data_IF_969396106020
#
_entry.id   IF_969396106020
#
_cell.length_a   1.000
_cell.length_b   1.000
_cell.length_c   1.000
_cell.angle_alpha   90.00
_cell.angle_beta   90.00
_cell.angle_gamma   90.00
#
_symmetry.space_group_name_H-M   'P 1'
#
loop_
_entity.id
_entity.type
_entity.pdbx_description
1 polymer ?
#
# COMPACT_ATOMS: atom_id res chain seq x y z
N UNK A 1 1.91 17.07 -20.02
CA UNK A 1 2.84 16.17 -18.66
C UNK A 1 2.47 15.12 -18.64
N UNK A 2 3.00 14.13 -18.57
CA UNK A 2 2.47 12.79 -18.25
C UNK A 2 2.49 12.22 -16.30
N UNK A 3 1.38 12.37 -15.48
CA UNK A 3 1.07 12.66 -13.98
C UNK A 3 2.13 11.08 -13.80
N UNK A 4 2.90 11.52 -13.19
CA UNK A 4 3.14 9.37 -12.23
C UNK A 4 1.96 8.91 -11.81
N UNK A 5 2.44 7.80 -12.10
CA UNK A 5 1.73 7.16 -11.03
C UNK A 5 1.09 7.17 -9.50
N UNK A 6 2.34 7.18 -8.65
CA UNK A 6 2.22 8.26 -7.39
C UNK A 6 1.40 9.17 -7.30
N UNK A 7 1.12 10.21 -8.18
CA UNK A 7 0.60 11.64 -7.94
C UNK A 7 -1.32 11.11 -9.12
N UNK A 8 -1.01 10.39 -9.93
CA UNK A 8 -1.96 9.64 -10.41
C UNK A 8 -3.06 8.81 -8.89
N UNK A 9 -2.61 8.02 -8.52
CA UNK A 9 -3.24 7.76 -7.30
C UNK A 9 -3.74 8.14 -6.43
N UNK A 10 -2.92 9.67 -6.10
CA UNK A 10 -3.68 10.79 -4.65
C UNK A 10 -5.08 11.26 -5.47
N UNK A 11 -4.82 11.42 -6.60
CA UNK A 11 -5.57 12.08 -7.69
C UNK A 11 -6.94 11.50 -7.59
N UNK A 12 -7.17 9.90 -8.08
CA UNK A 12 -7.75 9.46 -8.30
C UNK A 12 -8.34 9.33 -6.80
N UNK A 13 -7.85 8.70 -5.59
CA UNK A 13 -8.48 8.80 -4.35
C UNK A 13 -9.09 10.03 -3.79
N UNK A 14 -8.43 11.66 -4.13
CA UNK A 14 -9.07 12.17 -4.07
C UNK A 14 -10.57 12.39 -4.79
N UNK A 15 -10.68 11.74 -6.12
CA UNK A 15 -11.75 12.09 -6.46
C UNK A 15 -12.99 11.05 -6.07
N UNK A 16 -12.45 9.77 -5.71
CA UNK A 16 -13.58 8.93 -4.79
C UNK A 16 -13.52 9.24 -3.27
N UNK A 17 -13.08 10.03 -2.82
CA UNK A 17 -13.37 10.12 -1.17
C UNK A 17 -14.48 10.20 -0.63
N UNK A 18 -15.96 10.71 -1.27
CA UNK A 18 -16.74 10.66 -0.93
C UNK A 18 -17.23 8.83 -0.66
N UNK A 19 -17.04 8.64 -1.69
CA UNK A 19 -17.49 6.87 -1.81
C UNK A 19 -16.39 5.77 -0.70
N UNK A 20 -15.31 6.42 -0.61
CA UNK A 20 -14.35 5.65 0.11
C UNK A 20 -14.80 5.63 1.72
N UNK A 21 -14.99 6.83 2.10
CA UNK A 21 -15.36 7.30 2.99
C UNK A 21 -16.48 6.24 3.77
N UNK A 22 -17.75 6.51 3.41
CA UNK A 22 -18.79 5.14 2.92
C UNK A 22 -18.58 3.94 3.11
N UNK A 23 -17.75 3.75 2.55
CA UNK A 23 -16.94 1.79 2.82
C UNK A 23 -16.25 1.87 3.43
N UNK A 24 -15.28 2.59 3.84
CA UNK A 24 -14.58 2.62 5.27
C UNK A 24 -14.76 2.23 6.06
N UNK A 25 -15.98 2.52 6.16
CA UNK A 25 -17.25 2.64 7.68
C UNK A 25 -17.83 1.51 8.04
N UNK A 26 -17.45 0.45 6.57
CA UNK A 26 -18.35 -0.51 6.27
C UNK A 26 -17.47 -1.74 7.38
N UNK A 27 -17.75 -2.99 7.75
CA UNK A 27 -17.72 -4.12 8.49
C UNK A 27 -16.70 -4.82 7.04
N UNK A 28 -15.28 -5.15 6.91
CA UNK A 28 -14.65 -6.23 6.52
C UNK A 28 -14.86 -6.08 5.06
N UNK A 29 -14.84 -4.81 4.99
CA UNK A 29 -14.51 -4.10 3.08
C UNK A 29 -12.67 -4.30 3.38
N UNK A 30 -12.32 -5.14 2.10
CA UNK A 30 -10.94 -5.46 1.68
C UNK A 30 -10.66 -4.52 0.48
N UNK A 31 -9.34 -4.61 0.29
CA UNK A 31 -8.81 -3.91 -0.80
C UNK A 31 -9.23 -3.65 -2.28
N UNK A 32 -10.41 -5.27 -2.79
CA UNK A 32 -10.49 -5.22 -3.71
C UNK A 32 -11.55 -3.90 -4.31
N UNK A 33 -12.80 -3.16 -3.09
CA UNK A 33 -13.31 -2.45 -3.40
C UNK A 33 -12.57 -1.41 -4.19
N UNK A 34 -11.55 -0.89 -3.44
CA UNK A 34 -10.44 0.32 -3.92
C UNK A 34 -9.50 0.25 -5.50
N UNK A 35 -9.63 -1.29 -5.16
CA UNK A 35 -9.05 -1.44 -6.69
C UNK A 35 -10.37 -1.25 -7.35
N UNK A 36 -11.16 -1.97 -7.31
CA UNK A 36 -12.55 -1.86 -8.32
C UNK A 36 -12.96 -0.71 -8.74
N UNK A 37 -12.53 0.51 -7.97
CA UNK A 37 -12.87 1.61 -8.39
C UNK A 37 -12.05 2.91 -8.97
N UNK A 38 -10.23 2.21 -8.71
CA UNK A 38 -9.42 2.99 -9.34
C UNK A 38 -9.44 2.33 -11.16
N UNK A 39 -9.57 0.94 -11.28
CA UNK A 39 -10.04 0.20 -12.55
C UNK A 39 -10.88 1.25 -13.54
N UNK A 40 -12.09 1.38 -12.34
CA UNK A 40 -13.62 2.41 -13.41
C UNK A 40 -12.64 3.51 -13.93
N UNK A 41 -11.89 4.21 -12.85
CA UNK A 41 -11.41 5.60 -13.25
C UNK A 41 -10.07 5.90 -14.00
N UNK A 42 -9.75 4.25 -14.59
CA UNK A 42 -8.61 4.34 -15.11
C UNK A 42 -8.75 4.73 -16.53
N UNK A 43 -8.25 5.62 -17.17
CA UNK A 43 -8.32 5.87 -18.54
C UNK A 43 -7.30 4.72 -19.76
N UNK A 44 -7.80 4.47 -21.20
CA UNK A 44 -6.65 3.60 -21.71
C UNK A 44 -5.29 4.31 -21.83
N UNK A 45 -5.01 5.32 -21.48
CA UNK A 45 -3.56 5.81 -21.04
C UNK A 45 -2.73 5.16 -19.60
N UNK A 46 -3.38 4.75 -19.03
CA UNK A 46 -3.19 3.96 -17.66
C UNK A 46 -3.56 2.75 -17.56
N UNK A 47 -4.10 2.20 -18.56
CA UNK A 47 -4.58 0.65 -18.94
C UNK A 47 -4.03 -0.68 -17.58
N UNK A 48 -4.85 -0.04 -16.29
CA UNK A 48 -4.99 -0.54 -14.93
C UNK A 48 -5.36 -1.84 -15.29
N UNK A 49 -4.58 -2.99 -14.28
CA UNK A 49 -5.12 -4.20 -14.61
C UNK A 49 -5.14 -4.36 -13.26
N UNK A 50 -6.06 -5.34 -12.48
CA UNK A 50 -6.14 -5.43 -11.07
C UNK A 50 -6.02 -7.09 -10.62
N UNK A 51 -5.64 -7.15 -9.90
CA UNK A 51 -5.06 -8.90 -9.15
C UNK A 51 -4.64 -9.90 -10.04
N UNK A 52 -3.46 -9.13 -10.59
CA UNK A 52 -2.83 -9.96 -11.56
C UNK A 52 -1.38 -10.62 -11.01
N UNK A 53 -2.20 -12.23 -11.49
CA UNK A 53 -1.27 -12.95 -11.42
C UNK A 53 -0.07 -13.36 -12.92
N UNK A 54 1.15 -11.87 -12.62
CA UNK A 54 1.61 -12.47 -13.94
C UNK A 54 3.20 -13.23 -13.64
N UNK A 55 3.61 -13.98 -14.75
CA UNK A 55 4.93 -14.07 -14.54
C UNK A 55 6.04 -13.08 -14.15
N UNK A 56 5.47 -12.57 -12.47
CA UNK A 56 6.62 -11.51 -12.25
C UNK A 56 7.50 -11.90 -11.67
N UNK A 57 9.06 -12.35 -11.15
CA UNK A 57 10.05 -12.65 -10.55
C UNK A 57 9.26 -11.74 -9.00
N UNK A 58 8.83 -12.76 -8.04
CA UNK A 58 8.59 -12.17 -6.86
C UNK A 58 7.17 -12.61 -6.43
N UNK A 59 6.38 -12.87 -7.44
CA UNK A 59 5.03 -13.35 -7.43
C UNK A 59 3.73 -12.29 -7.74
N UNK A 60 2.51 -12.48 -7.04
CA UNK A 60 0.92 -11.73 -7.20
C UNK A 60 1.43 -10.83 -7.06
N UNK A 61 0.67 -9.53 -7.90
CA UNK A 61 0.39 -8.34 -7.02
C UNK A 61 -0.97 -8.14 -7.08
N UNK A 62 -1.17 -6.44 -6.42
CA UNK A 62 -2.74 -5.99 -6.87
C UNK A 62 -2.68 -4.84 -7.88
N UNK A 63 -1.96 -4.56 -8.61
CA UNK A 63 -2.13 -3.76 -9.45
C UNK A 63 -1.05 -3.61 -10.23
N UNK A 64 -1.39 -3.41 -11.94
CA UNK A 64 -0.01 -3.26 -12.86
C UNK A 64 -0.93 -2.10 -13.64
N UNK A 65 0.38 -1.59 -13.85
CA UNK A 65 -0.21 -0.03 -15.33
C UNK A 65 0.67 -0.32 -16.52
N UNK A 66 0.43 -0.13 -18.19
CA UNK A 66 1.35 -0.40 -18.62
C UNK A 66 1.85 0.87 -18.76
N UNK A 67 2.28 2.30 -18.52
CA UNK A 67 3.03 3.61 -18.56
C UNK A 67 3.20 4.06 -17.17
N UNK A 68 4.45 4.78 -17.01
CA UNK A 68 5.59 2.93 -16.96
C UNK A 68 5.01 2.12 -16.34
N UNK A 69 5.74 0.83 -16.69
CA UNK A 69 5.60 -0.40 -16.19
C UNK A 69 5.63 -0.54 -14.76
N UNK A 70 4.44 -0.80 -14.08
CA UNK A 70 4.40 -0.36 -13.02
C UNK A 70 4.21 -1.13 -12.18
N UNK A 71 3.96 -1.89 -10.68
CA UNK A 71 3.37 -2.68 -10.30
C UNK A 71 3.04 -2.14 -8.56
N UNK A 72 2.17 -2.26 -7.65
CA UNK A 72 1.38 -1.94 -6.97
C UNK A 72 0.76 -3.03 -5.54
N UNK A 73 1.32 -2.68 -4.75
CA UNK A 73 -0.31 -3.52 -3.71
C UNK A 73 -0.27 -2.49 -2.80
N UNK A 74 -1.92 -2.56 -2.71
CA UNK A 74 -3.06 -1.83 -1.78
C UNK A 74 -2.68 -2.38 -0.17
N UNK A 75 -3.29 -1.83 0.51
CA UNK A 75 -3.82 -2.29 1.92
C UNK A 75 -4.02 -1.11 2.24
N UNK A 76 -5.55 -1.76 2.57
CA UNK A 76 -6.81 -0.75 3.93
C UNK A 76 -6.26 -1.77 5.25
N UNK A 77 -5.58 -0.88 6.05
CA UNK A 77 -4.88 -1.04 7.55
C UNK A 77 -6.32 -0.97 8.75
N UNK A 78 -7.03 -1.93 8.42
CA UNK A 78 -8.31 -1.63 9.62
C UNK A 78 -8.26 -2.12 10.69
N UNK A 79 -8.71 -1.64 11.73
CA UNK A 79 -8.71 -2.51 13.10
C UNK A 79 -9.81 -4.04 12.99
N UNK A 80 -10.21 -4.25 11.89
CA UNK A 80 -10.73 -5.64 11.94
C UNK A 80 -10.11 -6.54 11.20
N UNK A 81 -9.02 -6.25 10.69
CA UNK A 81 -7.87 -6.75 9.57
C UNK A 81 -6.82 -7.57 11.17
N UNK A 82 -6.39 -7.16 12.10
CA UNK A 82 -5.35 -7.25 12.78
C UNK A 82 -4.71 -8.04 12.90
N UNK A 83 -4.57 -9.39 12.41
CA UNK A 83 -4.16 -10.58 11.95
C UNK A 83 -3.05 -10.02 10.69
N UNK A 84 -3.52 -9.42 9.99
CA UNK A 84 -2.91 -9.28 8.52
C UNK A 84 -2.37 -7.83 8.20
N UNK A 85 -1.86 -7.03 9.15
CA UNK A 85 -1.54 -5.28 8.70
C UNK A 85 -0.26 -5.52 9.00
N UNK A 86 0.61 -4.95 9.77
CA UNK A 86 2.03 -4.16 9.49
C UNK A 86 3.04 -5.28 9.64
N UNK A 87 3.19 -6.41 9.93
CA UNK A 87 4.11 -7.95 10.44
C UNK A 87 3.60 -9.10 10.28
N UNK A 88 1.97 -9.21 10.59
CA UNK A 88 1.00 -10.68 10.01
C UNK A 88 0.85 -11.05 10.98
N UNK A 89 1.40 -10.85 12.64
CA UNK A 89 1.14 -11.22 13.56
C UNK A 89 1.14 -10.22 14.85
N UNK A 90 1.21 -10.42 15.85
CA UNK A 90 0.57 -8.96 17.22
C UNK A 90 1.89 -8.21 17.55
N UNK A 91 2.01 -7.35 17.23
CA UNK A 91 3.24 -6.33 16.94
C UNK A 91 3.84 -6.32 18.57
N UNK A 92 5.25 -6.58 18.37
CA UNK A 92 5.79 -6.42 19.83
C UNK A 92 6.54 -5.50 20.04
N UNK A 93 6.77 -5.25 21.53
CA UNK A 93 6.58 -3.85 21.99
C UNK A 93 8.25 -3.21 21.13
N UNK A 94 9.07 -3.95 21.01
CA UNK A 94 10.04 -3.35 20.28
C UNK A 94 10.29 -3.02 19.02
N UNK A 95 8.99 -3.05 18.41
CA UNK A 95 8.40 -3.25 16.93
C UNK A 95 7.59 -1.82 17.05
N UNK A 96 6.87 -1.61 17.63
CA UNK A 96 5.93 -0.65 18.58
C UNK A 96 6.34 0.78 18.63
N UNK A 97 8.16 0.49 19.08
CA UNK A 97 9.08 1.37 19.40
C UNK A 97 9.71 2.47 18.50
N UNK A 98 9.82 1.32 17.31
CA UNK A 98 10.55 2.04 16.41
C UNK A 98 9.63 3.15 15.29
N UNK A 99 10.37 3.86 14.99
CA UNK A 99 10.05 5.14 14.18
C UNK A 99 10.14 4.62 12.90
N UNK A 100 11.00 3.88 12.77
CA UNK A 100 11.90 3.97 10.69
C UNK A 100 12.00 2.15 10.63
N UNK A 101 11.60 1.30 9.26
CA UNK A 101 11.77 0.53 9.29
C UNK A 101 12.77 0.53 8.36
N UNK A 102 14.24 -0.33 7.90
CA UNK A 102 14.15 -0.68 6.47
C UNK A 102 13.73 -2.43 6.12
N UNK A 103 14.06 -2.19 4.57
CA UNK A 103 14.10 -3.60 3.86
C UNK A 103 14.69 -4.89 5.14
N UNK A 104 16.00 -4.71 5.57
CA UNK A 104 16.00 -5.67 6.60
C UNK A 104 15.43 -6.15 7.71
N UNK A 105 14.96 -4.78 8.63
CA UNK A 105 13.75 -4.78 9.61
C UNK A 105 12.83 -6.02 9.08
N UNK A 106 11.98 -5.31 7.91
CA UNK A 106 11.12 -5.73 7.66
C UNK A 106 10.90 -7.60 6.97
N UNK A 107 11.78 -7.78 6.78
CA UNK A 107 12.37 -9.28 6.35
C UNK A 107 13.22 -10.28 7.45
N UNK A 108 13.33 -9.79 8.17
CA UNK A 108 13.54 -10.06 9.77
C UNK A 108 12.01 -10.24 10.44
N UNK A 109 11.24 -9.05 10.26
CA UNK A 109 10.27 -9.64 10.92
C UNK A 109 8.90 -10.03 10.85
N UNK A 110 8.70 -9.65 9.18
CA UNK A 110 7.39 -10.57 8.23
C UNK A 110 7.01 -11.77 8.54
N UNK A 111 5.91 -12.29 8.47
CA UNK A 111 5.35 -13.64 8.49
C UNK A 111 5.29 -14.39 7.36
N UNK A 112 4.58 -15.53 7.35
CA UNK A 112 4.57 -16.10 5.93
C UNK A 112 2.83 -15.74 5.86
N UNK A 113 1.75 -15.31 6.64
CA UNK A 113 0.62 -14.49 6.26
C UNK A 113 0.82 -13.05 5.35
N UNK A 114 0.13 -12.70 4.51
CA UNK A 114 0.11 -11.19 4.23
C UNK A 114 -0.43 -10.39 5.09
N UNK A 115 1.12 -9.64 4.78
CA UNK A 115 0.94 -7.74 5.54
C UNK A 115 2.11 -6.79 4.99
N UNK A 116 1.39 -5.86 5.55
CA UNK A 116 2.37 -4.99 4.93
C UNK A 116 3.95 -4.75 4.64
N UNK A 117 4.66 -5.57 5.57
CA UNK A 117 6.21 -5.89 5.90
C UNK A 117 6.45 -6.44 4.48
N UNK A 118 5.56 -7.66 4.09
CA UNK A 118 5.83 -9.42 3.55
C UNK A 118 5.61 -8.28 2.07
N UNK A 119 4.78 -7.06 1.96
CA UNK A 119 4.25 -6.48 0.54
C UNK A 119 6.12 -5.67 0.34
N UNK A 120 6.24 -5.07 0.80
CA UNK A 120 7.44 -4.21 0.73
C UNK A 120 8.17 -5.06 0.01
N UNK A 121 9.06 -6.16 1.21
CA UNK A 121 10.00 -6.94 0.54
C UNK A 121 9.49 -7.40 -1.05
N UNK A 122 8.43 -7.78 -1.14
CA UNK A 122 8.30 -8.51 -2.26
C UNK A 122 8.15 -7.58 -3.66
N UNK A 123 7.59 -6.53 -3.04
CA UNK A 123 7.96 -5.67 -4.11
C UNK A 123 9.26 -5.28 -4.57
N UNK A 124 9.92 -4.87 -3.64
CA UNK A 124 11.44 -4.71 -3.65
C UNK A 124 11.94 -5.26 -4.13
N UNK A 125 11.74 -7.10 -3.98
CA UNK A 125 12.62 -8.35 -4.53
C UNK A 125 11.90 -8.48 -6.34
N UNK A 126 11.02 -7.56 -6.73
CA UNK A 126 10.78 -7.39 -8.15
C UNK A 126 11.56 -6.96 -9.27
N UNK A 127 11.68 -6.87 -10.19
CA UNK A 127 12.06 -6.77 -11.19
C UNK A 127 12.27 -5.02 -11.42
N UNK A 128 13.62 -5.02 -11.71
CA UNK A 128 14.02 -3.00 -11.16
C UNK A 128 13.53 -2.47 -12.46
N UNK A 129 13.07 -3.40 -13.55
CA UNK A 129 12.23 -2.71 -14.95
C UNK A 129 11.10 -1.74 -14.06
N UNK A 130 10.69 -2.66 -13.16
CA UNK A 130 9.20 -1.64 -13.13
C UNK A 130 9.08 -0.93 -12.04
N UNK A 131 8.09 0.55 -11.66
CA UNK A 131 7.95 1.05 -11.06
C UNK A 131 7.22 0.47 -10.18
N UNK A 132 7.58 0.58 -8.73
CA UNK A 132 7.70 -0.19 -7.26
C UNK A 132 6.61 0.62 -6.68
N UNK A 133 5.42 0.60 -6.06
CA UNK A 133 4.68 1.67 -5.12
C UNK A 133 4.16 0.48 -3.92
N UNK A 134 3.72 0.65 -3.00
CA UNK A 134 3.23 0.26 -1.53
C UNK A 134 2.35 1.45 -1.49
N UNK A 135 0.68 1.08 -1.34
CA UNK A 135 -0.26 2.14 -1.08
C UNK A 135 -0.87 1.63 0.41
N UNK A 136 -0.70 2.14 0.80
CA UNK A 136 -1.66 2.43 2.17
C UNK A 136 -2.59 2.88 2.50
N UNK A 137 -3.52 2.78 2.79
CA UNK A 137 -5.25 3.69 3.08
C UNK A 137 -5.35 3.44 4.42
N UNK A 138 -5.21 4.42 5.26
CA UNK A 138 -5.21 4.00 7.31
C UNK A 138 -7.01 4.85 7.40
N UNK A 139 -8.08 3.92 7.65
CA UNK A 139 -8.90 4.61 8.62
C UNK A 139 -8.75 5.10 9.54
N UNK A 140 -9.34 6.39 9.66
CA UNK A 140 -9.21 7.11 11.05
C UNK A 140 -9.22 6.32 12.28
N UNK A 141 -10.64 5.72 12.14
CA UNK A 141 -11.57 4.96 12.72
C UNK A 141 -10.54 3.97 13.92
N UNK A 142 -9.29 4.07 12.72
CA UNK A 142 -8.26 3.05 13.67
C UNK A 142 -7.38 3.83 14.20
N UNK A 143 -6.96 4.81 14.36
CA UNK A 143 -5.67 6.04 14.46
C UNK A 143 -5.82 5.55 16.11
N UNK A 144 -6.65 5.24 17.13
CA UNK A 144 -6.80 5.09 17.83
C UNK A 144 -6.47 3.99 18.89
N UNK A 145 -5.89 2.95 17.83
CA UNK A 145 -5.57 1.96 17.87
C UNK A 145 -4.39 1.29 18.32
N UNK A 146 -3.49 1.09 19.00
CA UNK A 146 -1.83 0.46 18.25
C UNK A 146 -1.46 0.82 17.10
N UNK A 147 -2.07 -0.35 16.20
CA UNK A 147 -1.06 -0.55 14.95
C UNK A 147 -1.83 1.18 14.02
N UNK A 148 -3.07 1.91 14.11
CA UNK A 148 -3.13 2.93 13.51
C UNK A 148 -1.66 4.39 13.89
N UNK A 149 -1.53 4.17 14.95
CA UNK A 149 -0.48 5.30 15.96
C UNK A 149 0.54 4.72 15.45
N UNK A 150 1.32 3.14 15.07
CA UNK A 150 2.34 2.70 14.61
C UNK A 150 2.33 3.40 13.44
N UNK A 151 0.99 2.81 12.56
CA UNK A 151 1.37 3.40 10.53
C UNK A 151 1.55 4.60 10.49
N UNK A 152 0.99 5.82 11.51
CA UNK A 152 0.80 7.30 11.51
C UNK A 152 2.79 7.82 11.41
N UNK A 153 3.25 7.03 12.68
CA UNK A 153 4.57 7.59 13.19
C UNK A 153 5.37 6.67 12.42
N UNK A 154 5.44 5.61 11.74
CA UNK A 154 6.48 4.47 11.08
C UNK A 154 6.38 5.80 9.67
N UNK A 155 8.05 5.79 9.48
CA UNK A 155 8.96 5.61 8.28
C UNK A 155 9.06 4.62 7.58
N UNK A 156 8.66 4.21 6.34
CA UNK A 156 8.71 3.24 5.57
C UNK A 156 10.28 3.17 3.99
N UNK A 157 10.81 2.29 3.77
CA UNK A 157 11.85 3.03 3.10
C UNK A 157 11.08 3.21 1.41
N UNK A 158 11.61 4.62 0.77
CA UNK A 158 11.11 5.01 -0.35
C UNK A 158 10.89 6.52 -0.52
N UNK A 159 10.15 6.71 -1.59
CA UNK A 159 9.72 8.37 -1.62
C UNK A 159 8.23 8.27 -1.20
N UNK A 160 7.85 8.98 -0.08
CA UNK A 160 6.68 8.80 0.59
C UNK A 160 6.00 10.20 -0.18
N UNK A 161 4.79 9.98 -0.54
CA UNK A 161 3.47 11.02 -1.10
C UNK A 161 2.58 10.95 0.10
N UNK A 162 2.00 11.72 0.62
CA UNK A 162 0.94 11.57 2.05
C UNK A 162 -0.23 12.81 1.88
N UNK A 163 -2.02 11.87 1.49
CA UNK A 163 -2.71 12.95 1.43
C UNK A 163 -3.31 12.64 3.03
N UNK A 164 -3.78 13.54 3.33
CA UNK A 164 -4.99 13.49 4.56
C UNK A 164 -6.07 13.92 4.11
N UNK A 165 -7.27 13.25 4.31
CA UNK A 165 -8.60 13.33 4.56
C UNK A 165 -9.30 13.07 5.51
N UNK A 166 -10.39 13.72 5.21
CA UNK A 166 -11.41 13.51 6.57
C UNK A 166 -11.75 12.82 7.02
N UNK A 167 -11.63 11.16 6.62
CA UNK A 167 -12.10 9.72 7.17
C UNK A 167 -11.04 8.92 7.33
N UNK A 168 -9.95 8.89 6.47
CA UNK A 168 -8.80 8.15 6.22
C UNK A 168 -7.47 8.78 5.59
N UNK A 169 -6.54 8.24 6.07
CA UNK A 169 -5.38 9.01 5.44
C UNK A 169 -5.22 7.65 4.22
N UNK A 170 -4.14 8.45 3.32
CA UNK A 170 -3.22 7.18 2.43
C UNK A 170 -2.07 8.13 2.55
N UNK A 171 -1.24 7.06 2.32
CA UNK A 171 0.27 7.13 2.04
C UNK A 171 0.63 6.38 0.58
N UNK A 172 1.22 6.78 0.22
CA UNK A 172 1.87 6.00 -1.22
C UNK A 172 3.27 6.04 -0.97
N UNK A 173 4.16 4.93 -1.00
CA UNK A 173 5.96 4.98 -1.15
C UNK A 173 6.39 3.97 -2.51
N UNK A 174 6.51 5.32 -3.49
CA UNK A 174 7.49 4.57 -4.01
C UNK A 174 9.12 3.74 -3.61
N UNK A 175 9.03 2.78 -4.32
CA UNK A 175 10.19 2.09 -3.79
C UNK A 175 11.43 2.43 -4.68
N UNK A 176 12.18 1.96 -4.27
CA UNK A 176 13.94 2.24 -4.77
C UNK A 176 14.03 0.99 -5.72
N UNK A 177 14.84 1.38 -7.05
CA UNK A 177 15.36 -0.13 -7.17
C UNK A 177 16.62 -0.68 -6.50
N UNK A 178 17.06 -2.17 -6.84
CA UNK A 178 17.65 -2.50 -6.03
C UNK A 178 19.29 -2.13 -6.46
N UNK A 179 19.13 -2.12 -7.78
CA UNK A 179 20.37 -1.10 -8.60
C UNK A 179 21.16 -0.36 -8.57
N UNK A 180 20.38 0.40 -7.17
CA UNK A 180 20.73 2.52 -7.29
C UNK A 180 21.10 2.00 -5.72
N UNK A 181 21.46 1.19 -4.87
CA UNK A 181 22.11 0.86 -3.91
C UNK A 181 23.45 0.35 -3.61
#
# INVERSE_FOLDING_TARGET
MSTSWGEWFLESISSLEKRLNYILEMKRVRELWLQGELYLLSSDEQNLDLNRRGIIPGGEVDLIGQHPRMIAELKICGSGYYPKTLCGFHISNELAAKDEFTFEDMRSHHSTEGSVFKDFCRLYDADDSYEKYMIIVIPKLCRRDTLGQILEQTIFPGLEFHRHHEYFDIRVFQLPNRSKF
#
